data_IF_545128973782
#
_entry.id   IF_545128973782
#
_cell.length_a   1.000
_cell.length_b   1.000
_cell.length_c   1.000
_cell.angle_alpha   90.00
_cell.angle_beta   90.00
_cell.angle_gamma   90.00
#
_symmetry.space_group_name_H-M   'P 1'
#
loop_
_entity.id
_entity.type
_entity.pdbx_description
1 polymer ?
#
# COMPACT_ATOMS: atom_id res chain seq x y z
N UNK A 1 -23.91 10.91 3.83
CA UNK A 1 -25.25 11.81 4.50
C UNK A 1 -25.74 12.87 3.16
N UNK A 2 -24.70 14.04 2.58
CA UNK A 2 -25.54 14.25 1.13
C UNK A 2 -26.20 13.83 0.10
N UNK A 3 -25.61 12.87 -0.43
CA UNK A 3 -26.02 11.84 -0.93
C UNK A 3 -27.17 10.68 -0.40
N UNK A 4 -26.97 10.29 0.70
CA UNK A 4 -27.94 9.53 1.02
C UNK A 4 -29.39 10.17 1.52
N UNK A 5 -29.15 11.67 1.54
CA UNK A 5 -30.38 12.58 2.03
C UNK A 5 -31.28 12.60 0.78
N UNK A 6 -30.03 13.11 -0.68
CA UNK A 6 -30.85 12.99 -1.74
C UNK A 6 -31.85 11.94 -2.16
N UNK A 7 -30.95 10.77 -2.16
CA UNK A 7 -31.36 9.81 -2.97
C UNK A 7 -32.57 8.81 -1.91
N UNK A 8 -32.36 9.89 -0.69
CA UNK A 8 -33.97 9.00 0.59
C UNK A 8 -35.05 9.92 0.34
N UNK A 9 -34.78 10.29 -0.10
CA UNK A 9 -36.09 12.24 -0.53
C UNK A 9 -36.95 11.40 -1.89
N UNK A 10 -36.22 10.60 -2.78
CA UNK A 10 -36.80 10.46 -3.74
C UNK A 10 -36.80 8.74 -3.71
N UNK A 11 -36.98 8.21 -2.55
CA UNK A 11 -37.48 6.67 -2.04
C UNK A 11 -38.21 7.00 -1.11
N UNK A 12 -39.95 7.25 -1.16
CA UNK A 12 -40.86 7.61 -0.28
C UNK A 12 -41.55 6.17 -0.39
N UNK A 13 -41.06 5.08 0.38
CA UNK A 13 -41.62 3.80 0.74
C UNK A 13 -40.58 3.19 1.58
N UNK A 14 -40.82 2.95 2.93
CA UNK A 14 -41.05 1.83 4.30
C UNK A 14 -39.65 1.69 4.26
N UNK A 15 -38.81 1.45 5.15
CA UNK A 15 -37.89 0.92 5.93
C UNK A 15 -36.28 1.43 5.97
N UNK A 16 -36.32 2.73 5.94
CA UNK A 16 -34.80 3.56 6.19
C UNK A 16 -34.24 2.31 7.78
N UNK A 17 -33.61 1.71 7.43
CA UNK A 17 -32.63 1.01 8.80
C UNK A 17 -31.52 1.98 8.57
N UNK A 18 -31.59 2.94 9.47
CA UNK A 18 -30.41 3.43 9.96
C UNK A 18 -29.60 2.84 10.95
N UNK A 19 -28.80 2.05 9.98
CA UNK A 19 -27.50 0.75 10.02
C UNK A 19 -26.19 1.44 9.60
N UNK A 20 -25.38 1.22 9.69
CA UNK A 20 -23.70 1.20 9.25
C UNK A 20 -23.74 1.23 7.97
N UNK A 21 -24.09 1.82 7.07
CA UNK A 21 -24.15 1.95 5.08
C UNK A 21 -22.79 0.61 5.13
N UNK A 22 -23.22 -0.91 4.21
CA UNK A 22 -21.75 -1.19 4.24
C UNK A 22 -20.67 -1.01 3.10
N UNK A 23 -19.64 -0.99 3.09
CA UNK A 23 -18.80 -0.75 2.35
C UNK A 23 -19.02 -0.53 0.90
N UNK A 24 -19.57 -1.37 0.27
CA UNK A 24 -20.03 -1.78 -0.87
C UNK A 24 -21.02 -0.41 -1.13
N UNK A 25 -22.03 -0.16 0.03
CA UNK A 25 -23.36 0.71 -0.07
C UNK A 25 -22.81 1.67 -0.24
N UNK A 26 -21.78 1.93 0.84
CA UNK A 26 -21.08 3.37 0.26
C UNK A 26 -20.53 3.58 -0.88
N UNK A 27 -19.89 2.50 -1.69
CA UNK A 27 -18.64 2.77 -3.25
C UNK A 27 -20.08 3.46 -3.88
N UNK A 28 -21.25 2.27 -3.97
CA UNK A 28 -22.58 2.66 -4.77
C UNK A 28 -23.24 4.38 -4.63
N UNK A 29 -23.24 4.37 -3.46
CA UNK A 29 -23.60 5.93 -2.85
C UNK A 29 -22.57 7.23 -3.83
N UNK A 30 -21.07 6.77 -3.73
CA UNK A 30 -19.74 7.67 -3.93
C UNK A 30 -20.68 8.04 -5.51
N UNK A 31 -20.58 7.03 -6.00
CA UNK A 31 -20.56 6.92 -7.70
C UNK A 31 -21.98 7.75 -8.14
N UNK A 32 -22.94 7.61 -7.66
CA UNK A 32 -24.06 8.80 -7.56
C UNK A 32 -24.11 9.85 -6.95
N UNK A 33 -22.55 10.21 -6.93
CA UNK A 33 -22.10 12.09 -6.57
C UNK A 33 -22.80 13.15 -8.10
N UNK A 34 -23.28 13.91 -7.74
CA UNK A 34 -23.51 14.80 -8.55
C UNK A 34 -22.61 16.42 -8.36
N UNK A 35 -22.75 17.56 -9.41
CA UNK A 35 -22.08 18.56 -8.98
C UNK A 35 -22.55 19.49 -7.74
N UNK A 36 -24.30 19.26 -7.69
CA UNK A 36 -25.21 19.62 -6.57
C UNK A 36 -24.35 19.37 -5.48
N UNK A 37 -24.17 18.17 -5.27
CA UNK A 37 -23.69 17.70 -4.05
C UNK A 37 -22.61 17.71 -3.58
N UNK A 38 -21.42 18.39 -4.37
CA UNK A 38 -19.84 18.96 -4.28
C UNK A 38 -20.55 20.20 -3.98
N UNK A 39 -21.39 21.16 -4.25
CA UNK A 39 -21.36 22.18 -3.98
C UNK A 39 -22.18 22.37 -2.47
N UNK A 40 -23.24 21.56 -2.93
CA UNK A 40 -23.65 21.33 -0.76
C UNK A 40 -22.52 20.72 -0.07
N UNK A 41 -21.48 20.59 -0.59
CA UNK A 41 -20.23 19.61 0.27
C UNK A 41 -19.32 20.59 0.85
N UNK A 42 -19.97 22.24 0.16
CA UNK A 42 -18.59 23.30 -0.10
C UNK A 42 -18.04 23.69 -1.01
N UNK A 43 -17.91 23.09 -1.88
CA UNK A 43 -16.72 23.28 -3.09
C UNK A 43 -18.07 24.82 -3.92
N UNK A 44 -16.68 25.63 -4.25
CA UNK A 44 -17.68 26.47 -4.88
C UNK A 44 -18.00 26.04 -6.69
N UNK A 45 -18.87 26.72 -6.86
CA UNK A 45 -19.86 26.07 -7.56
C UNK A 45 -18.50 26.61 -8.73
N UNK A 46 -17.88 27.49 -9.35
CA UNK A 46 -17.10 28.30 -10.30
C UNK A 46 -15.68 27.22 -10.51
N UNK A 47 -15.09 25.95 -9.56
CA UNK A 47 -14.61 25.56 -9.89
C UNK A 47 -15.33 24.17 -9.94
N UNK A 48 -16.43 23.44 -9.85
CA UNK A 48 -17.06 22.71 -10.54
C UNK A 48 -17.22 22.66 -11.89
N UNK A 49 -17.66 23.70 -12.00
CA UNK A 49 -17.80 24.55 -13.58
C UNK A 49 -16.47 24.35 -14.52
N UNK A 50 -15.57 24.04 -14.13
CA UNK A 50 -14.11 23.84 -14.81
C UNK A 50 -13.80 22.61 -14.27
N UNK A 51 -14.36 21.85 -13.71
CA UNK A 51 -13.71 20.04 -13.61
C UNK A 51 -15.58 19.33 -14.17
N UNK A 52 -15.44 19.28 -15.70
CA UNK A 52 -17.13 18.67 -15.57
C UNK A 52 -16.91 17.12 -15.58
N UNK A 53 -15.54 16.80 -15.20
CA UNK A 53 -15.65 15.22 -14.56
C UNK A 53 -15.29 14.67 -13.01
N UNK A 54 -16.28 14.02 -12.29
CA UNK A 54 -15.61 13.67 -11.16
C UNK A 54 -16.46 12.12 -10.83
N UNK A 55 -15.34 11.89 -10.62
CA UNK A 55 -15.54 9.91 -10.46
C UNK A 55 -14.77 9.63 -8.92
N UNK A 56 -15.72 8.70 -8.80
CA UNK A 56 -15.55 8.13 -7.58
C UNK A 56 -14.71 7.14 -7.93
N UNK A 57 -13.81 7.26 -6.78
CA UNK A 57 -12.72 5.87 -6.39
C UNK A 57 -13.04 4.61 -5.87
N UNK A 58 -12.24 3.59 -5.75
CA UNK A 58 -12.84 1.98 -5.39
C UNK A 58 -12.06 2.37 -4.10
N UNK A 59 -12.22 1.83 -2.78
CA UNK A 59 -10.97 1.56 -1.91
C UNK A 59 -10.39 0.21 -2.47
N UNK A 60 -9.05 0.46 -1.96
CA UNK A 60 -7.85 -0.76 -2.55
C UNK A 60 -8.38 -1.74 -1.41
N UNK A 61 -8.39 -2.79 -2.70
CA UNK A 61 -8.18 -4.15 -1.74
C UNK A 61 -7.06 -4.82 -1.30
N UNK A 62 -7.12 -5.69 -0.50
CA UNK A 62 -5.13 -6.23 -0.51
C UNK A 62 -5.15 -6.81 -1.83
N UNK A 63 -5.02 -7.44 -2.46
CA UNK A 63 -4.97 -8.24 -3.84
C UNK A 63 -4.61 -6.78 -4.47
N UNK A 64 -5.00 -5.98 -4.63
CA UNK A 64 -4.75 -4.22 -5.54
C UNK A 64 -3.32 -3.82 -4.58
N UNK A 65 -3.49 -3.92 -3.07
CA UNK A 65 -2.25 -3.30 -2.67
C UNK A 65 -0.89 -4.61 -3.14
N UNK A 66 -1.35 -5.81 -3.45
CA UNK A 66 -0.08 -6.48 -3.53
C UNK A 66 0.42 -6.29 -4.87
N UNK A 67 -0.59 -6.19 -5.49
CA UNK A 67 -0.72 -6.02 -7.12
C UNK A 67 0.74 -4.39 -7.22
N UNK A 68 0.05 -3.68 -6.43
CA UNK A 68 0.74 -2.71 -6.65
C UNK A 68 2.00 -2.61 -6.09
N UNK A 69 2.31 -3.25 -4.88
CA UNK A 69 4.27 -4.01 -4.77
C UNK A 69 5.06 -4.35 -5.82
N UNK A 70 3.79 -5.29 -6.99
CA UNK A 70 4.78 -6.58 -7.63
C UNK A 70 4.81 -6.10 -9.20
N UNK A 71 3.44 -5.69 -9.48
CA UNK A 71 3.39 -5.58 -10.88
C UNK A 71 4.10 -4.38 -11.94
N UNK A 72 3.68 -3.13 -11.27
CA UNK A 72 4.16 -2.04 -11.99
C UNK A 72 5.75 -1.68 -12.35
N UNK A 73 6.55 -1.37 -13.60
CA UNK A 73 7.19 -1.01 -13.73
C UNK A 73 8.28 -0.62 -12.29
N UNK A 74 7.92 0.41 -11.67
CA UNK A 74 8.51 1.13 -10.90
C UNK A 74 7.85 0.45 -9.67
N UNK A 75 7.56 -0.80 -9.60
CA UNK A 75 7.10 -1.50 -8.38
C UNK A 75 7.82 -1.20 -7.02
N UNK A 76 7.61 -0.69 -5.76
CA UNK A 76 8.47 -0.27 -4.36
C UNK A 76 9.25 -1.31 -4.80
N UNK A 77 8.91 -3.00 -4.59
CA UNK A 77 9.81 -3.94 -4.53
C UNK A 77 10.50 -4.05 -5.74
N UNK A 78 10.79 -3.54 -6.25
CA UNK A 78 11.86 -3.27 -7.32
C UNK A 78 12.84 -2.26 -7.86
N UNK A 79 11.93 -1.03 -6.60
CA UNK A 79 12.94 0.29 -6.32
C UNK A 79 14.01 -0.35 -5.50
N UNK A 80 14.02 -0.86 -4.48
CA UNK A 80 14.44 -1.45 -3.29
C UNK A 80 15.45 -2.42 -4.16
N UNK A 81 14.83 -3.62 -4.60
CA UNK A 81 16.07 -4.85 -5.15
C UNK A 81 16.93 -3.74 -5.85
N UNK A 82 16.78 -2.61 -7.01
CA UNK A 82 17.46 -1.87 -7.37
C UNK A 82 18.73 -1.17 -6.78
N UNK A 83 18.09 -0.31 -5.36
CA UNK A 83 19.21 0.21 -4.54
C UNK A 83 19.98 -1.06 -3.83
N UNK A 84 18.97 -1.71 -3.08
CA UNK A 84 20.32 -2.76 -2.54
C UNK A 84 21.06 -3.45 -3.31
N UNK A 85 21.48 -3.82 -4.70
CA UNK A 85 21.97 -4.22 -6.14
C UNK A 85 22.98 -3.62 -5.98
N UNK A 86 23.17 -2.19 -6.00
CA UNK A 86 24.53 -1.49 -5.94
C UNK A 86 25.48 -1.44 -4.95
N UNK A 87 24.61 -1.85 -3.46
CA UNK A 87 25.60 -2.62 -2.34
C UNK A 87 25.16 -4.24 -2.42
N UNK A 88 25.98 -4.39 -3.77
CA UNK A 88 26.22 -5.66 -3.97
C UNK A 88 25.32 -6.86 -2.71
N UNK A 89 23.90 -6.73 -2.58
CA UNK A 89 23.13 -7.71 -2.26
C UNK A 89 21.73 -7.61 -3.02
N UNK A 90 21.33 -8.99 -3.18
CA UNK A 90 20.38 -9.40 -3.92
C UNK A 90 19.30 -9.03 -2.40
N UNK A 91 17.97 -8.45 -2.76
CA UNK A 91 17.25 -8.84 -2.23
C UNK A 91 15.84 -9.26 -2.60
N UNK A 92 15.32 -10.40 -2.26
CA UNK A 92 14.01 -10.69 -2.10
C UNK A 92 13.48 -10.87 -1.18
N UNK A 93 12.07 -10.69 -1.97
CA UNK A 93 10.38 -10.58 -1.18
C UNK A 93 9.88 -12.12 -1.12
N UNK A 94 9.24 -13.07 -0.37
CA UNK A 94 8.45 -13.61 -0.24
C UNK A 94 6.91 -13.54 -0.60
N UNK A 95 6.03 -13.84 -1.03
CA UNK A 95 4.80 -13.78 -1.26
C UNK A 95 4.54 -13.77 0.29
N UNK A 96 4.50 -14.09 0.90
CA UNK A 96 4.23 -13.81 2.33
C UNK A 96 4.14 -12.66 3.05
N UNK A 97 5.45 -11.82 2.66
CA UNK A 97 5.96 -10.64 3.10
C UNK A 97 5.43 -9.57 2.49
N UNK A 98 5.16 -9.61 1.16
CA UNK A 98 4.48 -8.93 0.47
C UNK A 98 3.04 -8.69 1.28
N UNK A 99 2.13 -10.28 1.07
CA UNK A 99 0.94 -9.70 1.67
C UNK A 99 0.53 -9.61 2.94
N UNK A 100 2.10 -9.60 3.90
CA UNK A 100 2.00 -9.21 5.35
C UNK A 100 2.16 -7.50 4.92
N UNK A 101 2.87 -6.80 4.03
CA UNK A 101 2.76 -5.35 4.14
C UNK A 101 1.85 -4.83 3.42
N UNK A 102 0.56 -5.25 3.09
CA UNK A 102 -0.81 -5.11 2.02
C UNK A 102 -1.54 -4.93 3.48
N UNK A 103 -1.66 -6.32 4.27
CA UNK A 103 -2.10 -6.48 5.49
C UNK A 103 -1.83 -5.24 6.57
N UNK A 104 -0.82 -4.95 6.86
CA UNK A 104 -0.20 -3.72 7.62
C UNK A 104 -0.69 -2.43 7.17
N UNK A 105 -0.36 -2.26 6.01
CA UNK A 105 -1.42 -0.81 4.77
C UNK A 105 -3.15 -0.67 5.29
N UNK A 106 -3.15 -1.61 4.95
CA UNK A 106 -4.35 -1.86 5.83
C UNK A 106 -5.38 -1.72 7.08
N UNK A 107 -4.11 -2.39 7.99
CA UNK A 107 -4.79 -2.13 9.71
C UNK A 107 -4.11 -0.76 9.76
N UNK A 108 -3.21 0.02 9.37
CA UNK A 108 -2.97 1.47 9.76
C UNK A 108 -3.68 2.75 8.76
N UNK A 109 -5.33 2.11 7.94
CA UNK A 109 -5.95 2.35 6.90
C UNK A 109 -5.15 3.66 5.98
N UNK A 110 -3.71 3.86 5.59
CA UNK A 110 -3.40 4.31 4.83
C UNK A 110 -2.86 4.11 3.10
N UNK A 111 -3.90 2.56 3.13
CA UNK A 111 -3.52 2.43 1.81
C UNK A 111 -2.50 2.45 0.79
N UNK A 112 -2.25 2.72 -0.62
CA UNK A 112 -1.06 2.57 -1.19
C UNK A 112 -0.38 3.49 -0.75
N UNK A 113 -0.59 4.81 -0.55
CA UNK A 113 0.97 5.57 0.07
C UNK A 113 1.24 5.31 0.80
N UNK A 114 0.79 4.22 1.74
CA UNK A 114 1.33 3.99 3.52
C UNK A 114 3.05 2.93 2.69
N UNK A 115 2.36 2.27 1.17
CA UNK A 115 3.27 0.55 1.52
C UNK A 115 4.90 1.28 1.72
N UNK A 116 4.82 2.57 0.94
CA UNK A 116 6.21 2.43 0.88
C UNK A 116 6.81 2.95 2.43
N UNK A 117 6.19 3.67 2.76
CA UNK A 117 6.99 3.80 4.68
C UNK A 117 7.11 2.33 5.25
N UNK A 118 6.13 1.58 5.40
CA UNK A 118 5.69 0.62 5.79
C UNK A 118 7.58 -0.49 5.51
N UNK A 119 7.62 -0.51 4.03
CA UNK A 119 8.55 -1.08 3.73
C UNK A 119 9.76 -0.48 3.87
N UNK A 120 10.24 0.90 4.52
CA UNK A 120 11.71 1.86 4.75
C UNK A 120 11.74 1.34 5.83
N UNK A 121 10.78 1.43 6.69
CA UNK A 121 10.16 0.96 8.08
C UNK A 121 11.41 0.28 8.69
N UNK A 122 11.06 -1.54 7.88
CA UNK A 122 11.48 -2.59 8.42
C UNK A 122 13.27 -2.61 7.51
N UNK A 123 13.26 -2.26 6.48
CA UNK A 123 14.76 -1.99 5.77
C UNK A 123 15.75 -1.05 6.55
N UNK A 124 15.35 -0.06 7.18
CA UNK A 124 15.84 1.01 7.28
C UNK A 124 17.19 0.79 8.25
N UNK A 125 17.51 -0.28 8.99
CA UNK A 125 18.55 -0.72 9.54
C UNK A 125 19.12 -1.71 9.06
N UNK A 126 18.37 -2.30 8.00
CA UNK A 126 19.09 -3.33 6.99
C UNK A 126 19.98 -2.20 5.97
N UNK A 127 19.73 -1.16 5.02
CA UNK A 127 20.44 -0.65 4.92
C UNK A 127 21.41 0.59 5.31
N UNK A 128 21.51 0.44 6.53
CA UNK A 128 22.41 0.76 7.50
C UNK A 128 23.75 0.24 7.39
N UNK A 129 23.63 -0.98 7.91
CA UNK A 129 24.46 -2.11 7.86
C UNK A 129 24.86 -2.42 7.13
N UNK A 130 24.31 -2.96 6.12
CA UNK A 130 24.88 -3.72 4.55
C UNK A 130 25.82 -3.03 4.29
N UNK A 131 26.15 -1.64 3.77
CA UNK A 131 27.30 -1.06 3.14
C UNK A 131 28.52 -1.67 4.00
N UNK A 132 28.19 -1.87 5.00
CA UNK A 132 29.73 -2.65 6.05
C UNK A 132 30.19 -3.71 5.74
N UNK A 133 29.57 -4.68 5.50
CA UNK A 133 29.45 -5.86 5.51
C UNK A 133 30.22 -6.22 3.73
N UNK A 134 31.23 -6.76 3.78
CA UNK A 134 32.23 -6.87 2.05
C UNK A 134 31.46 -8.01 2.08
N UNK A 135 31.75 -8.10 0.60
CA UNK A 135 30.97 -9.23 -0.47
C UNK A 135 29.60 -9.28 -0.96
N UNK A 136 29.42 -10.68 -1.72
CA UNK A 136 28.12 -10.63 -2.51
C UNK A 136 26.99 -11.38 -1.05
N UNK A 137 26.13 -10.92 -1.31
CA UNK A 137 25.12 -10.99 -0.36
C UNK A 137 23.41 -11.21 -0.67
N UNK A 138 22.91 -12.16 0.19
CA UNK A 138 21.55 -12.55 -0.65
C UNK A 138 20.81 -12.46 1.03
N UNK A 139 19.85 -11.37 0.80
CA UNK A 139 18.78 -11.07 1.73
C UNK A 139 17.50 -11.52 1.43
N UNK A 140 16.43 -12.46 2.58
CA UNK A 140 15.23 -13.06 1.80
C UNK A 140 14.50 -12.40 2.88
N UNK A 141 13.18 -11.55 2.47
CA UNK A 141 12.54 -11.07 3.48
C UNK A 141 11.39 -11.92 3.74
N UNK A 142 10.81 -11.91 4.84
CA UNK A 142 9.79 -13.61 5.07
C UNK A 142 9.09 -12.13 5.61
N UNK A 143 7.66 -13.03 6.03
CA UNK A 143 6.58 -12.41 6.96
C UNK A 143 6.77 -12.33 8.66
N UNK A 144 7.91 -13.00 8.93
CA UNK A 144 9.02 -12.77 10.23
C UNK A 144 8.99 -11.54 10.42
N UNK A 145 10.45 -11.58 9.23
CA UNK A 145 11.07 -10.57 9.39
C UNK A 145 9.92 -8.96 9.18
N UNK A 146 9.05 -8.66 8.34
CA UNK A 146 7.92 -7.52 8.49
C UNK A 146 7.45 -7.59 9.49
N UNK A 147 6.83 -8.20 10.76
CA UNK A 147 6.36 -7.98 11.65
C UNK A 147 7.28 -8.25 12.97
N UNK A 148 8.92 -8.14 12.99
CA UNK A 148 9.78 -7.64 13.58
C UNK A 148 10.11 -6.31 13.27
N UNK A 149 9.52 -5.95 12.04
CA UNK A 149 10.03 -4.53 12.10
C UNK A 149 12.07 -4.68 11.50
N UNK A 150 12.57 -5.65 11.08
CA UNK A 150 13.56 -5.32 10.72
C UNK A 150 14.64 -6.23 12.24
N UNK A 151 13.64 -5.77 13.37
CA UNK A 151 15.27 -6.24 13.94
C UNK A 151 15.17 -7.71 14.36
N UNK A 152 15.56 -8.36 13.49
CA UNK A 152 16.04 -9.96 13.42
C UNK A 152 17.88 -9.69 13.08
N UNK A 153 18.46 -10.72 13.89
CA UNK A 153 20.19 -11.03 13.74
C UNK A 153 19.94 -11.39 12.18
N UNK A 154 20.44 -10.20 11.53
CA UNK A 154 20.73 -10.29 9.85
C UNK A 154 21.34 -11.21 9.62
N UNK A 155 22.57 -11.58 10.28
CA UNK A 155 23.13 -12.85 9.95
C UNK A 155 22.47 -14.51 10.00
N UNK A 156 21.30 -14.14 10.37
CA UNK A 156 20.25 -15.73 9.95
C UNK A 156 19.77 -15.69 8.58
N UNK A 157 19.69 -14.24 7.59
CA UNK A 157 18.79 -13.80 6.84
C UNK A 157 19.57 -13.52 5.45
N UNK A 158 21.22 -13.28 5.72
CA UNK A 158 22.32 -13.13 4.87
C UNK A 158 22.92 -13.89 4.33
N UNK A 159 22.44 -14.67 3.36
CA UNK A 159 23.48 -16.02 2.27
C UNK A 159 24.49 -15.07 1.93
N UNK A 160 25.90 -15.01 2.30
CA UNK A 160 27.32 -15.36 2.16
C UNK A 160 27.58 -16.36 0.68
N UNK A 161 27.71 -15.61 -0.20
CA UNK A 161 28.07 -16.74 -1.19
C UNK A 161 29.53 -17.14 -1.42
N UNK A 162 29.63 -18.54 -0.91
CA UNK A 162 30.50 -19.12 -0.52
C UNK A 162 31.68 -19.21 -1.73
N UNK A 163 31.81 -18.89 -2.69
CA UNK A 163 32.71 -19.20 -3.83
C UNK A 163 34.07 -17.91 -3.16
N UNK A 164 34.11 -16.96 -2.60
CA UNK A 164 34.95 -16.06 -2.88
C UNK A 164 35.78 -16.08 -1.39
N UNK A 165 35.57 -17.33 -0.22
CA UNK A 165 36.41 -17.25 0.43
C UNK A 165 37.40 -18.32 0.83
N UNK A 166 37.67 -18.64 -0.79
CA UNK A 166 38.66 -19.94 -0.83
C UNK A 166 40.07 -19.35 -1.85
N UNK A 167 39.75 -17.97 -2.12
CA UNK A 167 40.91 -17.15 -2.85
C UNK A 167 41.55 -16.14 -2.31
N UNK A 168 42.34 -16.06 -0.91
CA UNK A 168 42.57 -15.39 -0.01
C UNK A 168 43.63 -15.84 0.50
#
# INVERSE_FOLDING_TARGET
>A
KIIEQRTAEHSMGFGSNVGQLSAEQQRELLSLCTSDDLVKFGIIPELIGRMPMHVALKELTKDDLVNILTEPKNAITKQFKASFAMDNLDLEFTQDAIEEIANEAIRQKTGARGLRSIVEKFLTDTMYEIPSIKGHKKLVITKEFVNKNGKIDLSKYIEMDSQEALSS
#
